data_IF_238998414613
#
_entry.id   IF_238998414613
#
_cell.length_a   1.000
_cell.length_b   1.000
_cell.length_c   1.000
_cell.angle_alpha   90.00
_cell.angle_beta   90.00
_cell.angle_gamma   90.00
#
_symmetry.space_group_name_H-M   'P 1'
#
loop_
_entity.id
_entity.type
_entity.pdbx_description
1 polymer ?
#
# COMPACT_ATOMS: atom_id res chain seq x y z
N UNK A 1 -44.20 2.14 -47.33
CA UNK A 1 -42.65 1.55 -47.08
C UNK A 1 -42.25 1.72 -45.86
N UNK A 2 -41.81 0.83 -45.20
CA UNK A 2 -41.55 0.22 -44.04
C UNK A 2 -39.82 1.48 -43.67
N UNK A 3 -40.24 2.41 -42.76
CA UNK A 3 -38.87 2.90 -42.51
C UNK A 3 -38.41 1.44 -41.25
N UNK A 4 -36.92 0.74 -41.83
CA UNK A 4 -35.98 0.64 -41.03
C UNK A 4 -35.62 1.32 -40.28
N UNK A 5 -35.47 1.23 -38.75
CA UNK A 5 -35.29 1.73 -37.51
C UNK A 5 -33.99 1.93 -37.37
N UNK A 6 -33.03 3.31 -37.69
CA UNK A 6 -31.77 3.32 -37.60
C UNK A 6 -31.54 2.06 -36.10
N UNK A 7 -30.43 1.54 -36.56
CA UNK A 7 -29.65 0.79 -35.58
C UNK A 7 -28.56 1.65 -34.20
N UNK A 8 -28.98 2.07 -33.46
CA UNK A 8 -27.89 2.91 -32.76
C UNK A 8 -26.76 2.49 -32.38
N UNK A 9 -26.22 3.63 -32.76
CA UNK A 9 -24.44 3.27 -31.99
C UNK A 9 -24.09 3.56 -30.58
N UNK A 10 -23.30 2.63 -29.53
CA UNK A 10 -22.76 3.10 -28.52
C UNK A 10 -22.44 4.63 -28.81
N UNK A 11 -21.44 4.80 -29.99
CA UNK A 11 -21.32 6.01 -30.42
C UNK A 11 -22.10 7.20 -30.66
N UNK A 12 -23.66 6.99 -30.95
CA UNK A 12 -25.01 8.14 -30.85
C UNK A 12 -25.10 8.65 -29.53
N UNK A 13 -24.82 7.92 -28.11
CA UNK A 13 -24.93 8.25 -27.21
C UNK A 13 -23.93 9.16 -26.31
N UNK A 14 -22.67 8.75 -27.19
CA UNK A 14 -21.52 10.29 -26.39
C UNK A 14 -21.53 11.41 -26.79
N UNK A 15 -22.24 12.53 -25.68
CA UNK A 15 -22.22 13.80 -26.44
C UNK A 15 -20.68 14.25 -26.50
N UNK A 16 -20.44 15.19 -27.78
CA UNK A 16 -19.26 16.12 -28.15
C UNK A 16 -18.31 16.58 -27.00
N UNK A 17 -17.48 16.84 -26.97
CA UNK A 17 -16.35 17.13 -25.93
C UNK A 17 -16.89 18.71 -25.85
N UNK A 18 -17.03 19.69 -26.14
CA UNK A 18 -17.39 21.12 -26.41
C UNK A 18 -18.83 21.02 -25.59
N UNK A 19 -19.74 20.33 -25.44
CA UNK A 19 -21.40 20.32 -24.79
C UNK A 19 -21.12 19.51 -23.80
N UNK A 20 -19.87 18.36 -23.31
CA UNK A 20 -19.71 18.00 -22.06
C UNK A 20 -19.12 19.05 -20.91
N UNK A 21 -17.96 19.82 -21.42
CA UNK A 21 -16.98 20.62 -20.46
C UNK A 21 -18.44 21.89 -20.26
N UNK A 22 -18.73 21.97 -20.82
CA UNK A 22 -20.27 22.89 -20.56
C UNK A 22 -21.29 22.77 -19.58
N UNK A 23 -21.53 21.12 -20.12
CA UNK A 23 -22.41 20.60 -18.88
C UNK A 23 -22.18 20.38 -17.71
N UNK A 24 -20.52 20.18 -17.56
CA UNK A 24 -20.11 20.54 -16.03
C UNK A 24 -20.12 21.52 -14.77
N UNK A 25 -20.76 21.34 -13.99
CA UNK A 25 -20.99 22.20 -13.21
C UNK A 25 -19.65 22.88 -12.20
N UNK A 26 -19.65 23.41 -11.63
CA UNK A 26 -18.58 24.03 -10.36
C UNK A 26 -18.42 22.99 -9.56
N UNK A 27 -19.43 22.13 -9.25
CA UNK A 27 -18.99 21.07 -7.94
C UNK A 27 -18.40 19.87 -8.84
N UNK A 28 -18.65 19.46 -10.18
CA UNK A 28 -18.04 18.34 -10.69
C UNK A 28 -16.68 18.77 -11.01
N UNK A 29 -16.05 20.18 -11.33
CA UNK A 29 -14.81 20.63 -11.50
C UNK A 29 -14.38 20.82 -10.03
N UNK A 30 -14.97 20.99 -9.32
CA UNK A 30 -14.60 20.68 -7.62
C UNK A 30 -13.80 19.33 -7.16
N UNK A 31 -15.11 18.33 -7.56
CA UNK A 31 -14.34 17.01 -7.06
C UNK A 31 -13.17 16.73 -8.44
N UNK A 32 -12.94 16.54 -9.47
CA UNK A 32 -12.30 16.86 -10.60
C UNK A 32 -10.78 17.46 -10.17
N UNK A 33 -11.29 18.56 -9.60
CA UNK A 33 -9.67 19.23 -9.26
C UNK A 33 -8.81 18.59 -8.10
N UNK A 34 -9.80 18.56 -6.66
CA UNK A 34 -9.26 17.47 -5.80
C UNK A 34 -8.91 15.84 -6.04
N UNK A 35 -9.53 15.30 -6.72
CA UNK A 35 -9.14 13.91 -7.34
C UNK A 35 -8.23 13.93 -8.27
N UNK A 36 -7.77 14.81 -8.71
CA UNK A 36 -6.15 15.22 -10.01
C UNK A 36 -5.27 15.57 -8.68
N UNK A 37 -5.08 16.32 -7.66
CA UNK A 37 -4.32 16.69 -6.72
C UNK A 37 -4.26 15.27 -5.99
N UNK A 38 -4.93 14.96 -5.61
CA UNK A 38 -4.52 13.01 -5.05
C UNK A 38 -4.10 12.56 -5.47
N UNK A 39 -4.36 12.74 -6.99
CA UNK A 39 -3.67 11.22 -7.76
C UNK A 39 -2.20 11.89 -8.75
N UNK A 40 -1.60 13.21 -8.15
CA UNK A 40 -0.33 13.92 -8.31
C UNK A 40 0.40 12.99 -7.40
N UNK A 41 -0.23 13.63 -6.28
CA UNK A 41 0.42 13.44 -4.59
C UNK A 41 0.77 12.06 -4.46
N UNK A 42 0.17 10.89 -5.24
CA UNK A 42 -0.21 9.61 -5.35
C UNK A 42 1.02 8.76 -6.22
N UNK A 43 1.60 10.00 -7.44
CA UNK A 43 2.27 9.75 -8.51
C UNK A 43 3.73 10.03 -7.93
N UNK A 44 3.60 11.19 -7.47
CA UNK A 44 4.75 11.28 -6.41
C UNK A 44 5.57 10.43 -5.83
N UNK A 45 4.77 9.54 -4.35
CA UNK A 45 4.84 8.88 -3.52
C UNK A 45 5.48 7.37 -4.28
N UNK A 46 4.85 7.27 -5.60
CA UNK A 46 5.11 5.97 -6.17
C UNK A 46 6.59 6.26 -7.09
N UNK A 47 6.81 7.24 -7.64
CA UNK A 47 8.00 7.69 -7.71
C UNK A 47 8.96 7.28 -7.08
N UNK A 48 8.82 8.14 -5.60
CA UNK A 48 9.83 7.86 -4.53
C UNK A 48 10.10 6.34 -4.30
N UNK A 49 8.76 5.79 -3.96
CA UNK A 49 9.01 4.00 -4.10
C UNK A 49 10.06 3.11 -5.15
N UNK A 50 10.02 3.63 -5.94
CA UNK A 50 10.05 2.91 -7.65
C UNK A 50 11.86 3.25 -6.76
N UNK A 51 11.98 4.44 -7.14
CA UNK A 51 14.08 4.63 -7.14
C UNK A 51 14.14 3.84 -5.44
N UNK A 52 13.64 3.86 -4.48
CA UNK A 52 14.05 3.06 -3.00
C UNK A 52 13.80 1.57 -3.34
N UNK A 53 12.51 0.61 -4.48
CA UNK A 53 12.62 -0.27 -4.82
C UNK A 53 14.21 -0.54 -5.40
N UNK A 54 14.61 0.16 -6.02
CA UNK A 54 15.90 0.14 -7.24
C UNK A 54 16.87 -0.21 -6.81
N UNK A 55 17.08 0.56 -5.28
CA UNK A 55 18.45 0.68 -4.36
C UNK A 55 18.37 -1.20 -3.59
N UNK A 56 16.66 -1.42 -3.22
CA UNK A 56 16.78 -2.45 -2.92
C UNK A 56 17.07 -3.65 -3.84
N UNK A 57 16.68 -3.69 -4.63
CA UNK A 57 17.04 -4.65 -6.13
C UNK A 57 18.57 -4.19 -6.38
N UNK A 58 19.03 -3.56 -6.29
CA UNK A 58 20.52 -3.26 -6.65
C UNK A 58 21.35 -3.58 -5.62
N UNK A 59 20.97 -3.70 -3.95
CA UNK A 59 21.49 -4.42 -2.89
C UNK A 59 21.04 -5.89 -3.05
N UNK A 60 19.62 -6.68 -3.53
CA UNK A 60 19.97 -8.07 -3.74
C UNK A 60 20.74 -8.49 -4.52
N UNK A 61 21.26 -7.37 -5.80
CA UNK A 61 22.05 -8.12 -7.31
C UNK A 61 23.29 -8.17 -6.64
N UNK A 62 23.40 -7.01 -5.77
CA UNK A 62 25.34 -7.19 -5.66
C UNK A 62 25.53 -7.65 -4.25
N UNK A 63 24.52 -7.61 -3.21
CA UNK A 63 25.02 -7.73 -2.07
C UNK A 63 25.03 -9.24 -1.58
N UNK A 64 24.16 -9.28 -2.13
CA UNK A 64 23.05 -10.53 -1.61
C UNK A 64 23.70 -11.65 -2.87
N UNK A 65 24.15 -11.21 -3.57
CA UNK A 65 24.36 -12.12 -5.04
C UNK A 65 23.10 -13.15 -5.49
N UNK A 66 21.63 -12.26 -5.37
CA UNK A 66 21.04 -13.23 -5.87
C UNK A 66 20.44 -12.54 -7.23
N UNK A 67 20.30 -13.29 -7.89
CA UNK A 67 19.26 -12.61 -9.39
C UNK A 67 17.93 -12.67 -9.49
N UNK A 68 17.65 -11.52 -10.03
CA UNK A 68 16.00 -11.28 -10.24
C UNK A 68 15.18 -12.58 -10.70
N UNK A 69 15.54 -13.47 -11.27
CA UNK A 69 15.50 -14.97 -12.11
C UNK A 69 15.35 -15.74 -11.08
N UNK A 70 16.31 -16.07 -9.89
CA UNK A 70 16.10 -16.63 -8.95
C UNK A 70 15.50 -16.58 -7.85
N UNK A 71 15.14 -15.10 -7.07
CA UNK A 71 14.62 -15.12 -6.06
C UNK A 71 13.25 -15.45 -5.80
N UNK A 72 12.25 -16.43 -6.95
CA UNK A 72 11.25 -16.87 -7.02
C UNK A 72 11.37 -18.33 -6.36
N UNK A 73 12.32 -18.63 -6.59
CA UNK A 73 12.98 -19.98 -6.33
C UNK A 73 13.45 -20.27 -4.46
N UNK A 74 13.63 -18.98 -4.01
CA UNK A 74 14.58 -18.83 -2.56
C UNK A 74 13.52 -18.62 -2.06
N UNK A 75 13.43 -19.00 -0.35
CA UNK A 75 12.31 -19.42 0.74
C UNK A 75 12.96 -17.79 1.20
N UNK A 76 12.23 -17.47 2.09
CA UNK A 76 12.58 -15.98 2.86
C UNK A 76 13.72 -16.50 4.22
N UNK A 77 13.80 -18.10 4.53
CA UNK A 77 14.67 -18.26 5.12
C UNK A 77 16.22 -18.09 4.44
N UNK A 78 16.62 -18.49 3.34
CA UNK A 78 17.24 -18.43 2.77
C UNK A 78 17.73 -17.11 2.43
N UNK A 79 17.03 -15.83 2.12
CA UNK A 79 17.44 -14.76 1.94
C UNK A 79 17.45 -14.01 3.60
N UNK A 80 17.12 -14.61 4.27
CA UNK A 80 17.32 -13.59 5.68
C UNK A 80 18.64 -14.64 6.22
N UNK A 81 19.81 -15.80 5.80
CA UNK A 81 20.62 -15.62 6.36
C UNK A 81 21.21 -15.52 5.13
N UNK A 82 21.56 -15.15 3.55
CA UNK A 82 22.46 -14.19 3.01
C UNK A 82 22.55 -12.77 3.68
N UNK A 83 21.48 -12.35 4.05
CA UNK A 83 21.18 -10.82 4.69
C UNK A 83 22.12 -11.23 5.81
N UNK A 84 22.10 -11.99 6.89
CA UNK A 84 23.02 -11.81 8.15
C UNK A 84 24.23 -12.18 8.25
N UNK A 85 24.96 -12.79 6.72
CA UNK A 85 26.27 -13.06 6.48
C UNK A 85 27.04 -11.51 5.88
N UNK A 86 25.87 -11.21 5.13
CA UNK A 86 26.46 -10.13 4.49
C UNK A 86 26.51 -8.85 5.36
N UNK A 87 25.47 -8.62 6.51
CA UNK A 87 25.80 -7.89 7.56
C UNK A 87 27.20 -7.87 8.31
N UNK A 88 27.84 -9.03 8.15
CA UNK A 88 29.22 -9.23 8.95
C UNK A 88 30.21 -8.71 8.27
N UNK A 89 30.11 -8.39 6.81
CA UNK A 89 31.02 -8.20 5.82
C UNK A 89 31.07 -6.46 5.50
N UNK A 90 30.05 -6.10 5.94
CA UNK A 90 28.89 -4.60 4.96
C UNK A 90 28.75 -3.82 6.18
N UNK A 91 28.53 -4.27 7.63
CA UNK A 91 28.10 -3.78 9.11
C UNK A 91 27.44 -2.70 8.52
N UNK A 92 25.82 -3.01 7.95
CA UNK A 92 25.17 -2.24 7.57
C UNK A 92 24.29 -2.09 8.91
N UNK A 93 24.10 -2.53 9.88
CA UNK A 93 24.04 -2.02 11.23
C UNK A 93 25.38 -1.84 11.84
N UNK A 94 25.37 -0.31 12.28
CA UNK A 94 26.74 0.22 12.94
C UNK A 94 26.62 -0.44 14.11
N UNK A 95 25.61 -0.65 15.27
CA UNK A 95 25.64 -0.46 16.84
C UNK A 95 25.57 -1.74 16.75
N UNK A 96 25.38 -3.14 15.86
CA UNK A 96 25.48 -4.06 16.36
C UNK A 96 26.71 -5.22 15.15
N UNK A 97 27.57 -5.77 15.38
CA UNK A 97 28.04 -6.13 14.48
C UNK A 97 27.55 -7.77 13.88
N UNK A 98 26.99 -8.24 14.86
CA UNK A 98 26.09 -9.81 14.87
C UNK A 98 24.38 -9.28 14.60
N UNK A 99 23.76 -9.62 13.55
CA UNK A 99 22.12 -9.31 13.48
C UNK A 99 21.72 -10.57 13.74
N UNK A 100 20.62 -11.35 14.83
CA UNK A 100 19.83 -12.27 14.80
C UNK A 100 18.74 -12.76 13.74
N UNK A 101 17.91 -13.43 13.55
CA UNK A 101 16.91 -13.21 13.02
C UNK A 101 15.87 -12.58 13.15
N UNK A 102 15.59 -12.70 14.58
CA UNK A 102 14.78 -12.20 15.73
C UNK A 102 15.26 -10.77 15.26
N UNK A 103 16.02 -10.05 15.42
CA UNK A 103 16.38 -8.83 15.42
C UNK A 103 15.55 -8.20 14.12
N UNK A 104 15.80 -8.60 12.94
CA UNK A 104 15.19 -8.84 11.37
C UNK A 104 13.23 -8.85 11.48
N UNK A 105 12.99 -9.62 12.08
CA UNK A 105 11.80 -9.91 12.74
C UNK A 105 11.00 -8.62 13.39
N UNK A 106 11.49 -8.27 14.44
CA UNK A 106 11.22 -7.17 15.66
C UNK A 106 11.18 -5.59 14.49
N UNK A 107 12.14 -5.24 13.98
CA UNK A 107 12.58 -4.55 12.71
C UNK A 107 11.57 -4.21 11.78
N UNK A 108 11.18 -5.18 11.19
CA UNK A 108 9.65 -5.79 9.93
C UNK A 108 8.68 -5.45 10.63
N UNK A 109 8.13 -6.43 11.66
CA UNK A 109 6.99 -6.31 12.35
C UNK A 109 6.64 -5.39 13.26
N UNK A 110 7.47 -4.27 13.83
CA UNK A 110 7.57 -2.85 14.99
C UNK A 110 6.08 -2.82 14.94
N UNK A 111 5.57 -2.37 13.93
CA UNK A 111 3.93 -1.92 13.92
C UNK A 111 2.56 -2.49 14.35
N UNK A 112 3.15 -3.85 13.77
CA UNK A 112 2.02 -4.94 13.78
C UNK A 112 2.03 -5.34 14.86
N UNK A 113 3.36 -5.54 15.94
CA UNK A 113 3.45 -6.18 16.96
C UNK A 113 2.87 -5.43 18.09
N UNK A 114 3.06 -4.19 17.75
CA UNK A 114 2.65 -3.26 18.47
C UNK A 114 1.06 -3.02 18.60
N UNK A 115 0.24 -3.01 17.39
CA UNK A 115 -1.22 -3.47 17.09
C UNK A 115 -1.73 -4.42 17.87
N UNK A 116 -1.07 -5.79 17.24
CA UNK A 116 -1.66 -6.74 17.91
C UNK A 116 -1.82 -7.21 19.32
N UNK A 117 -0.80 -6.34 20.28
CA UNK A 117 -0.52 -6.35 21.52
C UNK A 117 -1.90 -4.73 21.98
N UNK A 118 -2.21 -3.93 20.97
CA UNK A 118 -3.21 -3.08 21.44
C UNK A 118 -4.07 -3.69 21.71
N UNK A 119 -4.77 -4.47 20.53
CA UNK A 119 -6.18 -5.27 20.18
C UNK A 119 -6.42 -6.41 21.46
N UNK A 120 -5.16 -7.12 21.40
CA UNK A 120 -5.27 -8.29 22.53
C UNK A 120 -5.48 -7.70 24.01
N UNK A 121 -4.87 -6.28 24.63
CA UNK A 121 -5.12 -5.56 25.78
C UNK A 121 -6.37 -5.23 25.60
N UNK A 122 -7.63 -5.00 24.72
CA UNK A 122 -8.40 -4.54 24.13
C UNK A 122 -8.35 -2.37 24.68
N UNK A 123 -7.29 -2.28 24.27
CA UNK A 123 -6.75 -0.62 24.61
C UNK A 123 -7.02 -0.32 23.14
N UNK A 124 -8.05 -0.39 22.04
CA UNK A 124 -8.46 0.30 21.14
C UNK A 124 -9.74 -0.18 21.34
N UNK A 125 -10.85 0.78 20.87
CA UNK A 125 -12.72 0.77 20.79
C UNK A 125 -12.89 0.03 19.92
N UNK A 126 -13.10 -1.15 19.53
CA UNK A 126 -13.07 -2.52 18.44
C UNK A 126 -14.21 -2.98 18.52
N UNK A 127 -14.49 -3.13 19.82
CA UNK A 127 -15.57 -3.85 20.16
C UNK A 127 -16.72 -3.15 20.91
N UNK A 128 -17.84 -2.97 19.83
CA UNK A 128 -19.13 -1.96 20.16
C UNK A 128 -20.58 -2.93 20.65
N UNK A 129 -21.13 -2.54 21.84
CA UNK A 129 -22.22 -3.02 22.11
C UNK A 129 -23.38 -2.29 21.30
N UNK A 130 -24.16 -3.01 20.19
CA UNK A 130 -25.32 -2.43 19.81
C UNK A 130 -26.83 -3.07 20.28
N UNK A 131 -27.80 -2.33 20.55
CA UNK A 131 -29.15 -2.43 21.06
C UNK A 131 -29.38 -3.44 19.92
N UNK A 132 -30.11 -4.51 20.18
CA UNK A 132 -31.06 -5.56 19.55
C UNK A 132 -29.51 -6.71 18.84
N UNK A 133 -28.29 -6.68 18.65
CA UNK A 133 -27.17 -7.08 17.81
C UNK A 133 -26.27 -8.05 19.21
N UNK A 134 -26.05 -7.27 19.35
CA UNK A 134 -25.41 -7.41 20.91
C UNK A 134 -23.77 -7.07 20.42
N UNK A 135 -22.56 -7.73 21.00
CA UNK A 135 -21.61 -7.02 20.99
C UNK A 135 -20.88 -7.20 19.29
N UNK A 136 -20.74 -6.70 18.72
CA UNK A 136 -20.04 -6.30 17.66
C UNK A 136 -18.42 -5.81 17.69
N UNK A 137 -17.84 -6.22 16.47
CA UNK A 137 -16.22 -6.15 16.65
C UNK A 137 -16.02 -5.38 15.27
N UNK A 138 -15.69 -4.18 15.14
CA UNK A 138 -15.58 -3.01 14.36
C UNK A 138 -14.30 -2.36 14.04
N UNK A 139 -13.43 -3.00 13.37
CA UNK A 139 -12.23 -2.87 12.81
C UNK A 139 -11.94 -2.94 11.21
N UNK A 140 -12.53 -1.75 11.01
CA UNK A 140 -12.53 -1.32 8.91
C UNK A 140 -11.13 -1.07 8.80
N UNK A 141 -10.57 -1.14 7.58
CA UNK A 141 -9.17 -0.78 7.06
C UNK A 141 -9.10 0.60 7.09
N UNK A 142 -10.14 1.11 7.00
CA UNK A 142 -9.72 2.70 7.25
C UNK A 142 -9.99 3.32 8.72
N UNK A 143 -10.37 2.86 9.78
CA UNK A 143 -9.97 2.75 11.10
C UNK A 143 -8.58 2.09 11.51
N UNK A 144 -8.18 1.34 11.57
CA UNK A 144 -7.04 0.61 11.19
C UNK A 144 -6.14 1.53 10.32
N UNK A 145 -6.13 2.27 9.44
CA UNK A 145 -5.34 3.18 8.62
C UNK A 145 -5.35 4.11 9.92
N UNK A 146 -5.81 5.06 10.06
CA UNK A 146 -6.03 5.96 11.15
C UNK A 146 -5.53 5.93 12.43
N UNK A 147 -5.67 4.70 13.39
CA UNK A 147 -4.78 4.22 14.21
C UNK A 147 -3.19 4.03 13.88
N UNK A 148 -3.11 3.69 12.72
CA UNK A 148 -1.56 3.44 12.21
C UNK A 148 -1.20 5.03 12.59
N UNK A 149 -1.79 5.91 11.46
CA UNK A 149 -1.45 7.38 11.29
C UNK A 149 -1.27 8.20 12.77
N UNK A 150 -1.84 7.66 13.66
CA UNK A 150 -2.11 8.54 15.12
C UNK A 150 -0.74 7.99 15.89
N UNK A 151 -0.86 6.82 15.73
CA UNK A 151 0.11 6.11 16.86
C UNK A 151 1.25 6.02 16.51
N UNK A 152 2.06 6.16 14.91
CA UNK A 152 2.92 5.47 14.54
C UNK A 152 3.10 6.62 13.36
#
# INVERSE_FOLDING_TARGET
EKSFGHKTSIADAILPQDKILESMGLLTWSFILVATIFWILRVVKVLYHLMQFWDIKMFYNVALKIDDNELDNLTWHEVQKRLLEVQKEQEMCVHKRELTELDIYHRILRFKNYMVAMVNKSLLPVRFKVPILGEIIFMTTGLKYNMELLLF
#
